data_IF_263880711801
#
_entry.id   IF_263880711801
#
_cell.length_a   1.000
_cell.length_b   1.000
_cell.length_c   1.000
_cell.angle_alpha   90.00
_cell.angle_beta   90.00
_cell.angle_gamma   90.00
#
_symmetry.space_group_name_H-M   'P 1'
#
loop_
_entity.id
_entity.type
_entity.pdbx_description
1 polymer ?
#
# COMPACT_ATOMS: atom_id res chain seq x y z
N UNK A 1 9.22 -15.46 -7.62
CA UNK A 1 9.70 -15.62 -6.20
C UNK A 1 10.90 -14.79 -5.77
N UNK A 2 11.39 -14.86 -7.13
CA UNK A 2 13.13 -14.31 -7.39
C UNK A 2 13.18 -12.52 -6.85
N UNK A 3 12.35 -11.54 -7.43
CA UNK A 3 12.27 -10.97 -7.87
C UNK A 3 11.37 -10.26 -6.19
N UNK A 4 10.73 -10.85 -5.78
CA UNK A 4 10.20 -10.41 -4.49
C UNK A 4 11.41 -10.58 -3.39
N UNK A 5 12.32 -11.87 -3.45
CA UNK A 5 13.24 -12.00 -2.63
C UNK A 5 14.46 -10.86 -3.02
N UNK A 6 14.69 -10.12 -4.48
CA UNK A 6 15.71 -9.15 -4.71
C UNK A 6 15.49 -7.77 -4.39
N UNK A 7 13.94 -7.56 -4.27
CA UNK A 7 12.88 -6.59 -3.45
C UNK A 7 14.04 -6.32 -1.73
N UNK A 8 13.35 -7.32 -1.49
CA UNK A 8 13.50 -7.53 -0.22
C UNK A 8 15.17 -7.22 0.06
N UNK A 9 16.20 -8.01 -0.31
CA UNK A 9 17.79 -8.08 -0.21
C UNK A 9 17.94 -6.51 -0.49
N UNK A 10 17.37 -5.75 -1.25
CA UNK A 10 17.95 -3.76 -1.48
C UNK A 10 17.44 -3.22 -0.49
N UNK A 11 16.60 -3.65 0.22
CA UNK A 11 15.62 -3.02 0.58
C UNK A 11 16.03 -2.83 2.63
N UNK A 12 15.85 -4.31 2.89
CA UNK A 12 15.85 -4.66 4.26
C UNK A 12 17.14 -4.79 4.56
N UNK A 13 17.83 -4.34 5.96
CA UNK A 13 19.05 -4.15 6.23
C UNK A 13 19.50 -4.58 7.57
N UNK A 14 18.43 -4.26 8.62
CA UNK A 14 18.35 -4.33 9.85
C UNK A 14 18.73 -6.10 10.66
N UNK A 15 17.88 -7.03 10.04
CA UNK A 15 18.30 -8.60 10.78
C UNK A 15 18.40 -9.04 9.05
N UNK A 16 18.95 -10.34 9.68
CA UNK A 16 18.83 -11.17 8.67
C UNK A 16 17.36 -11.84 8.07
N UNK A 17 17.02 -12.39 6.84
CA UNK A 17 15.66 -13.26 6.62
C UNK A 17 15.35 -14.23 6.19
N UNK A 18 14.53 -14.74 6.43
CA UNK A 18 14.14 -16.14 5.74
C UNK A 18 12.76 -15.59 4.68
N UNK A 19 13.08 -16.83 3.80
CA UNK A 19 11.33 -16.52 3.06
C UNK A 19 11.18 -17.81 3.20
N UNK A 20 9.88 -18.57 3.67
CA UNK A 20 9.34 -19.83 4.75
C UNK A 20 8.26 -19.68 3.55
N UNK A 21 7.32 -20.92 3.60
CA UNK A 21 6.12 -21.55 3.12
C UNK A 21 5.20 -21.29 3.97
N UNK A 22 3.76 -21.05 4.10
CA UNK A 22 2.93 -20.67 5.01
C UNK A 22 2.90 -22.60 6.11
N UNK A 23 3.10 -23.17 5.68
CA UNK A 23 2.96 -24.53 5.87
C UNK A 23 4.19 -24.72 7.02
N UNK A 24 5.54 -23.77 7.05
CA UNK A 24 6.84 -23.83 7.28
C UNK A 24 6.38 -23.05 8.80
N UNK A 25 5.30 -22.08 8.91
CA UNK A 25 5.08 -21.32 9.94
C UNK A 25 5.76 -21.71 11.13
N UNK A 26 4.90 -22.83 11.60
CA UNK A 26 4.33 -23.70 13.33
C UNK A 26 5.63 -23.98 13.54
N UNK A 27 7.19 -23.73 12.69
CA UNK A 27 8.68 -24.07 13.19
C UNK A 27 9.14 -23.11 13.71
N UNK A 28 8.83 -22.07 13.22
CA UNK A 28 8.90 -20.51 14.03
C UNK A 28 8.10 -19.53 15.07
N UNK A 29 7.14 -19.87 14.72
CA UNK A 29 5.69 -18.87 15.83
C UNK A 29 6.14 -19.29 17.02
N UNK A 30 6.39 -20.46 17.53
CA UNK A 30 7.17 -20.33 18.81
C UNK A 30 8.29 -20.34 19.10
N UNK A 31 9.34 -19.04 18.53
CA UNK A 31 10.54 -18.94 18.54
C UNK A 31 10.74 -17.13 19.20
N UNK A 32 10.55 -16.74 19.89
CA UNK A 32 10.63 -15.71 20.54
C UNK A 32 11.77 -14.54 20.05
N UNK A 33 13.04 -15.00 18.92
CA UNK A 33 13.97 -14.07 18.27
C UNK A 33 13.44 -14.11 16.78
N UNK A 34 12.27 -14.09 16.56
CA UNK A 34 11.81 -14.46 15.15
C UNK A 34 10.85 -13.29 14.98
N UNK A 35 11.01 -12.10 13.95
CA UNK A 35 9.85 -11.62 13.74
C UNK A 35 9.46 -12.21 12.40
N UNK A 36 7.89 -12.07 12.13
CA UNK A 36 7.24 -12.20 11.22
C UNK A 36 6.65 -11.54 10.28
N UNK A 37 6.95 -11.05 9.10
CA UNK A 37 6.65 -10.57 7.74
C UNK A 37 5.71 -11.03 7.21
N UNK A 38 4.31 -10.83 7.10
CA UNK A 38 2.87 -11.63 6.79
C UNK A 38 1.50 -11.21 6.21
N UNK A 39 1.02 -11.64 5.07
CA UNK A 39 -0.32 -11.05 4.84
C UNK A 39 -1.32 -11.70 6.35
N UNK A 40 -1.89 -10.69 6.47
CA UNK A 40 -3.19 -10.79 7.12
C UNK A 40 -4.28 -10.12 6.62
N UNK A 41 -5.80 -11.12 6.93
CA UNK A 41 -6.77 -10.00 7.00
C UNK A 41 -7.50 -10.17 7.81
N UNK A 42 -8.33 -9.30 8.02
CA UNK A 42 -9.23 -8.68 9.56
C UNK A 42 -10.31 -7.61 9.28
N UNK A 43 -10.98 -8.15 10.02
CA UNK A 43 -12.38 -7.36 10.17
C UNK A 43 -12.41 -5.89 11.12
N UNK A 44 -12.66 -5.08 10.79
CA UNK A 44 -12.53 -3.97 11.93
C UNK A 44 -14.24 -3.21 11.55
N UNK A 45 -14.74 -3.68 13.08
CA UNK A 45 -15.81 -2.50 12.91
C UNK A 45 -15.58 -1.13 13.50
N UNK A 46 -16.51 -0.15 12.33
CA UNK A 46 -16.21 1.25 12.26
C UNK A 46 -16.60 2.14 13.72
N UNK A 47 -17.72 1.32 14.62
CA UNK A 47 -18.69 2.13 15.21
C UNK A 47 -19.43 0.80 16.11
N UNK A 48 -20.76 1.31 17.03
CA UNK A 48 -21.49 0.59 17.06
C UNK A 48 -22.90 0.47 16.05
N UNK A 49 -22.49 0.75 14.65
CA UNK A 49 -23.17 0.08 13.31
C UNK A 49 -22.89 -1.21 13.03
N UNK A 50 -23.19 -2.03 12.20
CA UNK A 50 -23.14 -3.19 11.15
C UNK A 50 -22.53 -3.16 9.92
N UNK A 51 -21.41 -1.92 10.30
CA UNK A 51 -20.52 -1.41 9.03
C UNK A 51 -19.12 -2.33 9.45
N UNK A 52 -18.71 -2.82 8.85
CA UNK A 52 -17.50 -4.09 9.03
C UNK A 52 -16.24 -3.32 7.71
N UNK A 53 -15.14 -3.24 8.03
CA UNK A 53 -14.22 -2.57 7.12
C UNK A 53 -13.30 -4.19 7.22
N UNK A 54 -13.29 -4.11 6.02
CA UNK A 54 -12.49 -5.43 5.99
C UNK A 54 -11.26 -4.91 5.57
N UNK A 55 -9.98 -5.35 5.74
CA UNK A 55 -8.73 -4.82 5.99
C UNK A 55 -7.98 -6.02 5.38
N UNK A 56 -7.11 -5.84 4.39
CA UNK A 56 -6.11 -6.53 3.81
C UNK A 56 -4.80 -6.18 4.37
N UNK A 57 -4.05 -6.51 5.37
CA UNK A 57 -2.50 -5.69 4.96
C UNK A 57 -1.35 -6.93 5.28
N UNK A 58 -0.26 -6.64 4.89
CA UNK A 58 1.46 -7.10 5.66
C UNK A 58 1.22 -6.15 7.08
N UNK A 59 1.58 -7.54 7.52
CA UNK A 59 2.02 -6.81 9.47
C UNK A 59 3.24 -7.06 9.42
N UNK A 60 4.46 -6.43 10.24
CA UNK A 60 5.42 -6.91 10.88
C UNK A 60 5.64 -7.44 12.33
N UNK A 61 5.67 -8.42 12.50
CA UNK A 61 4.88 -8.88 14.20
C UNK A 61 6.16 -9.20 14.93
N UNK A 62 6.71 -8.98 16.34
CA UNK A 62 7.36 -9.87 17.20
C UNK A 62 6.59 -10.28 18.13
N UNK A 63 6.68 -11.89 17.82
CA UNK A 63 6.14 -12.46 19.20
C UNK A 63 6.43 -11.95 20.38
N UNK A 64 5.55 -12.14 21.40
CA UNK A 64 5.47 -11.80 23.29
C UNK A 64 6.87 -12.84 23.51
N UNK A 65 7.88 -11.93 24.11
CA UNK A 65 8.62 -12.73 25.28
C UNK A 65 7.66 -13.52 26.45
N UNK A 66 6.89 -13.19 26.12
CA UNK A 66 6.30 -13.87 28.05
C UNK A 66 5.23 -15.37 27.28
N UNK A 67 6.02 -16.36 28.12
CA UNK A 67 5.04 -17.70 27.05
C UNK A 67 4.06 -17.79 27.58
N UNK A 68 2.95 -17.17 28.19
CA UNK A 68 1.28 -17.42 28.25
C UNK A 68 0.87 -16.33 28.15
N UNK A 69 1.31 -14.96 27.28
CA UNK A 69 0.53 -13.98 26.93
C UNK A 69 0.50 -14.31 25.11
N UNK A 70 -0.34 -14.16 24.68
CA UNK A 70 -0.28 -14.33 23.09
C UNK A 70 -0.22 -12.79 22.54
N UNK A 71 0.36 -11.84 23.20
CA UNK A 71 0.05 -10.28 22.70
C UNK A 71 1.30 -10.74 21.60
N UNK A 72 0.94 -10.04 20.32
CA UNK A 72 2.04 -9.67 19.37
C UNK A 72 2.27 -8.45 19.19
N UNK A 73 3.22 -7.72 19.45
CA UNK A 73 3.62 -6.85 18.89
C UNK A 73 3.77 -6.43 17.45
N UNK A 74 2.55 -5.18 16.59
CA UNK A 74 2.78 -5.24 15.48
C UNK A 74 3.72 -3.80 15.73
N UNK A 75 4.92 -3.90 14.71
CA UNK A 75 5.74 -3.28 14.12
C UNK A 75 5.57 -2.32 13.20
N UNK A 76 5.01 -2.72 12.16
CA UNK A 76 4.56 -2.46 11.03
C UNK A 76 3.65 -2.94 10.59
N UNK A 77 2.28 -1.99 9.76
CA UNK A 77 1.21 -2.02 8.97
C UNK A 77 1.32 -1.58 7.92
N UNK A 78 0.93 -2.41 6.51
CA UNK A 78 1.12 -1.94 4.93
C UNK A 78 -0.67 -2.05 5.00
N UNK A 79 -1.69 -1.37 4.53
CA UNK A 79 -2.57 -1.75 4.20
C UNK A 79 -2.47 -2.03 2.12
N UNK A 80 -3.00 -3.23 2.03
CA UNK A 80 -3.46 -3.81 1.11
C UNK A 80 -4.47 -3.46 0.48
N UNK A 81 -4.42 -3.19 -1.38
CA UNK A 81 -5.83 -2.87 -2.00
C UNK A 81 -6.13 -3.87 -2.58
N UNK A 82 -7.30 -4.63 -2.30
CA UNK A 82 -7.57 -5.60 -3.39
C UNK A 82 -8.33 -5.51 -4.42
N UNK A 83 -8.31 -6.32 -5.63
CA UNK A 83 -9.30 -5.55 -6.66
C UNK A 83 -11.17 -5.98 -5.97
N UNK A 84 -12.03 -5.71 -6.77
CA UNK A 84 -13.42 -5.19 -6.93
C UNK A 84 -13.94 -6.72 -6.33
N UNK A 85 -13.48 -7.59 -7.12
CA UNK A 85 -14.32 -9.16 -7.08
C UNK A 85 -14.00 -9.66 -6.12
N UNK A 86 -12.59 -9.40 -5.67
CA UNK A 86 -12.39 -9.81 -3.86
C UNK A 86 -12.75 -9.27 -2.90
N UNK A 87 -13.39 -7.67 -3.35
CA UNK A 87 -13.84 -7.55 -1.62
C UNK A 87 -15.54 -7.90 -1.74
N UNK A 88 -16.11 -7.86 -3.49
CA UNK A 88 -17.30 -8.72 -3.38
C UNK A 88 -17.74 -9.96 -2.93
N UNK A 89 -16.22 -10.95 -2.88
CA UNK A 89 -16.44 -12.02 -2.46
C UNK A 89 -16.61 -12.20 -1.30
N UNK A 90 -15.93 -11.50 -0.28
CA UNK A 90 -15.37 -11.56 1.26
C UNK A 90 -17.28 -10.51 1.82
N UNK A 91 -17.50 -9.92 1.16
CA UNK A 91 -18.51 -8.84 1.52
C UNK A 91 -19.77 -9.70 1.53
N UNK A 92 -19.69 -10.57 0.53
CA UNK A 92 -20.79 -11.58 0.40
C UNK A 92 -20.87 -12.26 1.17
N UNK A 93 -19.89 -13.20 1.75
CA UNK A 93 -19.49 -14.38 2.01
C UNK A 93 -19.43 -13.79 3.65
N UNK A 94 -18.95 -12.88 4.29
CA UNK A 94 -19.66 -12.09 5.21
C UNK A 94 -20.92 -12.05 6.25
N UNK A 95 -21.80 -11.77 5.40
CA UNK A 95 -23.23 -12.11 4.82
C UNK A 95 -23.69 -13.06 5.09
N UNK A 96 -23.32 -14.20 4.89
CA UNK A 96 -24.08 -15.24 4.41
C UNK A 96 -23.33 -16.36 5.47
N UNK A 97 -22.17 -16.36 6.21
CA UNK A 97 -21.61 -17.77 6.92
C UNK A 97 -20.54 -17.27 8.37
N UNK A 98 -20.86 -15.97 8.47
CA UNK A 98 -20.80 -15.38 9.76
C UNK A 98 -19.43 -16.01 11.02
N UNK A 99 -18.69 -16.58 10.96
CA UNK A 99 -17.38 -17.03 11.75
C UNK A 99 -16.05 -16.02 11.09
N UNK A 100 -15.62 -15.08 12.20
CA UNK A 100 -14.43 -14.35 12.23
C UNK A 100 -13.42 -15.43 11.34
N UNK A 101 -13.26 -16.50 11.59
CA UNK A 101 -11.98 -17.58 11.59
C UNK A 101 -12.70 -18.04 10.10
N UNK A 102 -13.76 -18.61 9.59
CA UNK A 102 -13.96 -18.81 8.20
C UNK A 102 -13.67 -17.76 7.24
N UNK A 103 -13.84 -16.15 7.32
CA UNK A 103 -13.57 -15.32 6.56
C UNK A 103 -11.88 -15.23 6.48
N UNK A 104 -11.53 -15.01 7.20
CA UNK A 104 -9.49 -15.20 7.08
C UNK A 104 -9.01 -16.22 6.54
N UNK A 105 -9.84 -17.24 6.92
CA UNK A 105 -9.34 -18.86 5.77
C UNK A 105 -9.57 -18.43 4.30
N UNK A 106 -10.57 -17.92 4.08
CA UNK A 106 -11.35 -17.67 2.85
C UNK A 106 -10.38 -16.77 1.82
N UNK A 107 -10.01 -15.45 2.86
CA UNK A 107 -9.15 -14.52 2.65
C UNK A 107 -7.72 -14.61 2.36
N UNK A 108 -7.23 -15.49 3.06
CA UNK A 108 -5.63 -16.63 2.78
C UNK A 108 -6.07 -17.24 1.68
N UNK A 109 -6.67 -18.06 1.45
CA UNK A 109 -6.59 -19.12 0.39
C UNK A 109 -6.89 -18.00 -1.16
N UNK A 110 -8.00 -16.83 -1.39
CA UNK A 110 -7.63 -16.07 -2.11
C UNK A 110 -6.36 -14.75 -2.62
N UNK A 111 -5.96 -14.86 -1.59
CA UNK A 111 -4.76 -14.50 -1.58
C UNK A 111 -3.30 -14.63 -1.60
N UNK A 112 -3.04 -16.27 -2.25
CA UNK A 112 -2.56 -17.02 -2.33
C UNK A 112 -2.62 -17.68 -3.88
N UNK A 113 -3.86 -17.73 -4.14
CA UNK A 113 -4.34 -18.50 -5.11
C UNK A 113 -4.59 -17.50 -6.42
N UNK A 114 -4.42 -15.74 -6.11
CA UNK A 114 -5.17 -15.11 -7.10
C UNK A 114 -4.03 -13.94 -7.13
N UNK A 115 -3.39 -13.08 -8.34
CA UNK A 115 -2.89 -11.93 -7.90
C UNK A 115 -3.79 -10.48 -7.67
N UNK A 116 -4.55 -10.97 -6.60
CA UNK A 116 -6.05 -10.11 -6.15
C UNK A 116 -5.49 -8.77 -5.56
N UNK A 117 -4.48 -8.08 -5.34
CA UNK A 117 -3.85 -7.30 -4.98
C UNK A 117 -3.54 -5.94 -5.88
N UNK A 118 -4.14 -5.03 -6.16
CA UNK A 118 -3.67 -4.02 -6.92
C UNK A 118 -2.30 -3.17 -6.77
N UNK A 119 -2.16 -3.25 -5.57
CA UNK A 119 -0.76 -2.26 -5.16
C UNK A 119 0.08 -3.47 -4.15
N UNK A 120 0.24 -4.29 -4.68
CA UNK A 120 0.77 -5.47 -5.08
C UNK A 120 2.33 -5.70 -5.33
N UNK A 121 3.45 -5.94 -5.85
CA UNK A 121 4.47 -5.93 -6.62
C UNK A 121 5.83 -6.13 -5.96
N UNK A 122 6.51 -7.00 -6.14
CA UNK A 122 8.49 -6.64 -6.04
C UNK A 122 8.66 -4.71 -6.16
N UNK A 123 8.04 -4.53 -6.76
CA UNK A 123 8.47 -2.86 -6.98
C UNK A 123 7.86 -1.75 -5.80
N UNK A 124 6.65 -1.92 -5.45
CA UNK A 124 5.56 -1.42 -4.63
C UNK A 124 6.33 -1.95 -2.91
N UNK A 125 6.74 -3.20 -2.93
CA UNK A 125 7.45 -4.06 -1.68
C UNK A 125 8.82 -3.19 -1.29
N UNK A 126 9.63 -3.04 -2.55
CA UNK A 126 10.31 -1.95 -2.21
C UNK A 126 10.98 -0.62 -1.42
N UNK A 127 9.42 -0.11 -1.98
CA UNK A 127 8.87 1.07 -1.08
C UNK A 127 8.36 1.02 0.47
N UNK A 128 7.51 -0.03 0.44
CA UNK A 128 7.00 -0.90 1.51
C UNK A 128 8.03 -0.78 2.81
N UNK A 129 9.42 -1.96 2.33
CA UNK A 129 10.17 -2.56 3.15
C UNK A 129 10.90 -1.37 3.59
N UNK A 130 11.38 -0.17 2.58
CA UNK A 130 12.18 1.31 2.57
C UNK A 130 11.77 1.90 3.88
N UNK A 131 10.16 1.98 4.12
CA UNK A 131 9.80 2.74 5.14
C UNK A 131 9.51 1.82 6.19
N UNK A 132 9.69 0.81 6.32
CA UNK A 132 9.59 0.06 7.58
C UNK A 132 11.18 0.10 8.16
N UNK A 133 12.15 -0.20 7.10
CA UNK A 133 13.25 -0.31 7.66
C UNK A 133 13.93 1.07 8.16
N UNK A 134 13.60 1.89 7.27
CA UNK A 134 13.62 3.45 7.78
C UNK A 134 13.41 3.98 9.39
N UNK A 135 12.40 3.69 9.37
CA UNK A 135 10.99 3.97 10.52
C UNK A 135 11.58 3.09 11.95
N UNK A 136 12.26 2.02 11.49
CA UNK A 136 12.93 0.70 13.06
C UNK A 136 13.95 1.12 12.78
N UNK A 137 14.46 2.07 12.01
CA UNK A 137 16.38 2.74 12.40
C UNK A 137 16.25 3.81 13.24
N UNK A 138 15.08 4.13 12.90
CA UNK A 138 15.04 5.67 13.96
C UNK A 138 14.28 5.47 14.87
N UNK A 139 13.38 4.37 14.67
CA UNK A 139 12.89 4.49 16.26
C UNK A 139 11.10 4.87 16.07
N UNK A 140 11.09 5.62 15.27
CA UNK A 140 10.00 6.13 14.54
C UNK A 140 8.47 4.93 14.01
N UNK A 141 7.08 5.85 14.54
CA UNK A 141 6.05 5.04 14.07
C UNK A 141 5.96 4.62 12.40
N UNK A 142 5.58 3.04 12.16
CA UNK A 142 5.87 2.76 10.60
C UNK A 142 4.38 2.93 10.63
N UNK A 143 3.59 3.53 11.03
CA UNK A 143 2.33 3.53 10.48
C UNK A 143 2.34 4.23 9.29
N UNK A 144 1.34 3.87 8.15
CA UNK A 144 1.11 4.80 6.82
C UNK A 144 -0.28 5.57 7.14
N UNK A 145 -0.77 6.27 7.91
CA UNK A 145 -2.05 6.69 8.27
C UNK A 145 -1.60 8.11 8.82
N UNK A 146 -0.71 8.80 8.00
CA UNK A 146 -0.39 10.22 8.46
C UNK A 146 -0.68 11.22 7.14
N UNK A 147 -0.53 12.39 7.56
CA UNK A 147 -0.33 13.16 6.28
C UNK A 147 1.50 13.90 6.05
N UNK A 148 2.54 13.72 5.23
CA UNK A 148 3.27 14.11 5.12
C UNK A 148 3.68 14.56 3.10
N UNK A 149 4.81 15.48 3.74
CA UNK A 149 5.03 15.39 2.18
C UNK A 149 6.64 16.01 2.53
N UNK A 150 7.70 15.73 1.43
CA UNK A 150 9.15 16.36 1.21
C UNK A 150 9.13 17.09 0.90
N UNK A 151 9.58 18.79 1.45
CA UNK A 151 9.36 19.98 0.83
C UNK A 151 10.59 20.20 -0.26
N UNK A 152 11.19 19.58 -0.12
CA UNK A 152 12.35 19.50 -1.42
C UNK A 152 12.18 18.70 -3.02
N UNK A 153 11.77 17.35 -2.37
CA UNK A 153 11.62 16.84 -3.27
C UNK A 153 10.10 17.13 -4.56
N UNK A 154 8.65 17.34 -3.44
CA UNK A 154 7.52 17.03 -4.16
C UNK A 154 7.23 18.25 -5.35
N UNK A 155 8.44 19.16 -5.15
CA UNK A 155 8.66 20.56 -6.31
C UNK A 155 9.13 20.03 -7.57
N UNK A 156 9.83 18.80 -7.33
CA UNK A 156 10.10 18.52 -8.41
C UNK A 156 9.15 17.59 -9.59
N UNK A 157 7.63 17.36 -9.25
CA UNK A 157 6.88 17.21 -9.89
C UNK A 157 6.46 18.10 -10.87
N UNK A 158 7.21 19.55 -10.85
CA UNK A 158 6.19 20.39 -11.64
C UNK A 158 7.13 20.29 -13.24
N UNK A 159 8.15 19.59 -12.91
CA UNK A 159 9.24 19.51 -14.32
C UNK A 159 9.15 17.64 -14.56
N UNK A 160 8.88 16.82 -13.53
CA UNK A 160 8.58 15.31 -13.94
C UNK A 160 7.56 14.83 -14.21
N UNK A 161 7.70 13.68 -14.88
CA UNK A 161 6.22 12.77 -15.02
C UNK A 161 5.96 11.86 -13.71
N UNK A 162 4.71 12.25 -13.29
CA UNK A 162 3.64 11.25 -12.06
C UNK A 162 2.91 10.15 -12.88
N UNK A 163 3.96 9.03 -12.45
CA UNK A 163 3.40 7.66 -12.74
C UNK A 163 2.00 7.12 -12.21
N UNK A 164 0.53 7.02 -12.88
CA UNK A 164 -0.04 6.36 -11.98
C UNK A 164 -0.54 5.16 -12.47
N UNK A 165 -0.43 4.15 -11.81
CA UNK A 165 -1.08 2.95 -12.15
C UNK A 165 -2.44 2.86 -12.83
N UNK A 166 -2.81 1.95 -13.87
CA UNK A 166 -4.12 2.20 -14.62
C UNK A 166 -5.13 1.55 -13.41
N UNK A 167 -4.86 0.57 -12.40
CA UNK A 167 -5.81 0.28 -11.56
C UNK A 167 -6.88 1.61 -11.37
N UNK A 168 -6.06 1.99 -10.83
CA UNK A 168 -6.82 3.66 -10.37
C UNK A 168 -8.01 4.20 -11.28
N UNK A 169 -8.16 4.05 -12.59
CA UNK A 169 -9.29 4.28 -13.10
C UNK A 169 -10.24 3.25 -13.23
N UNK A 170 -10.31 2.19 -12.70
CA UNK A 170 -11.40 1.46 -12.17
C UNK A 170 -12.12 1.93 -10.61
N UNK A 171 -11.39 2.37 -10.27
CA UNK A 171 -12.41 3.10 -8.92
C UNK A 171 -12.06 4.23 -8.70
N UNK A 172 -12.15 5.30 -10.57
CA UNK A 172 -12.78 6.51 -10.26
C UNK A 172 -14.11 6.66 -9.88
N UNK A 173 -14.67 7.73 -9.23
CA UNK A 173 -16.30 7.79 -9.17
C UNK A 173 -16.53 7.50 -10.87
N UNK A 174 -17.66 7.41 -11.13
CA UNK A 174 -18.72 7.41 -12.15
C UNK A 174 -18.74 8.19 -13.25
N UNK A 175 -18.10 9.40 -12.49
CA UNK A 175 -18.43 10.94 -13.03
C UNK A 175 -16.67 10.65 -14.39
N UNK A 176 -16.02 10.12 -13.81
CA UNK A 176 -14.85 10.15 -14.46
C UNK A 176 -14.76 9.14 -15.56
N UNK A 177 -15.83 8.20 -15.36
CA UNK A 177 -15.83 7.05 -16.83
C UNK A 177 -15.85 7.37 -17.82
N UNK A 178 -16.43 8.94 -18.21
CA UNK A 178 -16.46 9.70 -19.25
C UNK A 178 -14.62 10.31 -19.79
N UNK A 179 -13.49 9.93 -19.15
CA UNK A 179 -12.66 10.67 -19.70
C UNK A 179 -11.97 9.84 -20.81
N UNK A 180 -11.73 10.90 -21.58
CA UNK A 180 -11.43 9.81 -23.13
C UNK A 180 -9.84 8.90 -23.10
N UNK A 181 -9.83 8.07 -23.92
CA UNK A 181 -8.85 6.58 -23.90
C UNK A 181 -7.29 7.31 -23.66
N UNK A 182 -7.61 8.73 -24.10
CA UNK A 182 -6.08 9.33 -24.37
C UNK A 182 -5.31 10.04 -23.07
N UNK A 183 -6.05 9.69 -22.05
CA UNK A 183 -5.22 9.94 -20.87
C UNK A 183 -4.64 11.44 -20.21
N UNK A 184 -5.34 11.99 -20.90
CA UNK A 184 -4.73 13.79 -20.63
C UNK A 184 -6.32 14.28 -19.69
N UNK A 185 -5.80 14.11 -18.73
CA UNK A 185 -6.62 15.20 -17.30
C UNK A 185 -6.20 16.25 -17.40
N UNK A 186 -6.62 17.25 -18.50
CA UNK A 186 -5.74 18.49 -18.29
C UNK A 186 -5.76 19.33 -17.26
N UNK A 187 -6.86 19.47 -16.04
CA UNK A 187 -7.10 20.22 -15.43
C UNK A 187 -7.11 20.29 -13.85
N UNK A 188 -7.04 19.31 -13.42
CA UNK A 188 -6.70 19.31 -12.01
C UNK A 188 -5.40 18.86 -11.76
N UNK A 189 -4.61 18.57 -12.81
CA UNK A 189 -2.97 18.03 -12.56
C UNK A 189 -2.60 18.68 -13.55
N UNK A 190 -2.22 20.01 -13.85
CA UNK A 190 -2.05 20.77 -15.13
C UNK A 190 -0.12 20.15 -15.17
N UNK A 191 0.55 19.15 -14.66
CA UNK A 191 1.71 18.84 -14.58
C UNK A 191 1.81 17.54 -15.52
N UNK A 192 2.71 17.15 -15.62
CA UNK A 192 3.12 15.56 -16.61
C UNK A 192 2.63 14.44 -15.75
N UNK A 193 1.47 13.85 -16.24
CA UNK A 193 1.04 12.60 -15.74
C UNK A 193 0.87 11.88 -17.00
N UNK A 194 1.12 10.20 -16.10
CA UNK A 194 1.05 9.17 -16.95
C UNK A 194 0.58 8.02 -16.67
N UNK A 195 -1.28 7.53 -17.19
CA UNK A 195 -1.59 6.21 -16.71
C UNK A 195 -0.21 4.89 -17.32
N UNK A 196 -0.06 4.18 -16.49
CA UNK A 196 0.94 3.20 -16.63
C UNK A 196 0.43 1.78 -16.46
N UNK A 197 0.62 0.61 -17.05
CA UNK A 197 -0.21 -0.98 -17.13
C UNK A 197 1.10 -1.23 -15.55
N UNK A 198 0.35 -2.20 -14.70
CA UNK A 198 0.95 -2.71 -13.52
C UNK A 198 2.16 -3.21 -13.80
N UNK A 199 2.65 -4.10 -14.64
CA UNK A 199 3.93 -4.65 -15.60
C UNK A 199 4.77 -3.62 -15.53
N UNK A 200 4.54 -2.66 -16.15
CA UNK A 200 5.21 -1.39 -16.75
C UNK A 200 5.93 -0.79 -15.45
N UNK A 201 4.72 -0.28 -14.77
CA UNK A 201 5.32 0.56 -13.52
C UNK A 201 6.46 -0.43 -12.58
N UNK A 202 6.06 -1.78 -11.95
CA UNK A 202 7.14 -2.73 -11.81
C UNK A 202 8.15 -2.88 -12.32
N UNK A 203 8.23 -2.64 -13.70
CA UNK A 203 9.30 -2.69 -14.40
C UNK A 203 10.44 -1.61 -14.51
N UNK A 204 9.52 -0.13 -14.82
CA UNK A 204 10.02 1.29 -13.97
C UNK A 204 10.18 1.69 -12.48
N UNK A 205 9.96 0.84 -11.56
CA UNK A 205 10.48 1.21 -10.69
C UNK A 205 11.68 0.38 -9.94
N UNK A 206 11.37 -0.70 -10.35
CA UNK A 206 13.24 -1.81 -10.06
C UNK A 206 14.23 -1.31 -11.20
N UNK A 207 13.90 -0.52 -12.24
CA UNK A 207 15.02 -0.25 -13.20
C UNK A 207 15.72 0.70 -12.50
N UNK A 208 17.57 0.75 -12.16
CA UNK A 208 18.10 1.22 -11.66
C UNK A 208 18.77 3.02 -12.55
N UNK A 209 18.50 2.65 -13.55
CA UNK A 209 18.85 4.02 -14.62
C UNK A 209 18.00 5.07 -14.38
N UNK A 210 16.96 5.02 -14.83
CA UNK A 210 15.75 6.02 -14.22
C UNK A 210 15.38 5.61 -13.19
N UNK A 211 15.07 6.99 -12.65
CA UNK A 211 14.45 6.91 -11.59
C UNK A 211 12.68 7.68 -11.58
N UNK A 212 11.40 6.94 -11.39
CA UNK A 212 10.46 7.53 -11.36
C UNK A 212 9.88 7.99 -10.48
N UNK A 213 8.58 8.83 -10.09
CA UNK A 213 7.38 9.00 -8.65
C UNK A 213 6.49 8.76 -9.70
N UNK A 214 6.15 7.53 -8.36
CA UNK A 214 4.69 7.06 -8.79
C UNK A 214 3.51 7.39 -7.39
N UNK A 215 2.41 7.01 -7.89
CA UNK A 215 1.33 7.02 -7.48
C UNK A 215 1.48 5.51 -6.26
N UNK A 216 1.14 5.31 -5.33
CA UNK A 216 0.46 3.85 -4.57
C UNK A 216 -1.07 4.71 -4.27
N UNK A 217 -2.07 4.20 -4.62
CA UNK A 217 -3.39 4.24 -4.31
C UNK A 217 -3.61 2.85 -3.08
N UNK A 218 -4.62 3.42 -1.99
CA UNK A 218 -4.59 2.31 -1.21
C UNK A 218 -6.56 2.68 -0.81
N UNK A 219 -7.01 1.66 -1.13
CA UNK A 219 -8.48 1.83 -0.34
C UNK A 219 -9.16 0.72 0.62
N UNK A 220 -9.43 1.29 1.78
CA UNK A 220 -10.21 0.30 2.82
C UNK A 220 -11.84 0.52 2.49
N UNK A 221 -12.35 -0.01 2.99
CA UNK A 221 -13.88 0.20 3.18
C UNK A 221 -14.58 1.74 3.15
N UNK A 222 -14.03 2.53 3.88
CA UNK A 222 -14.27 4.03 4.00
C UNK A 222 -13.44 4.70 3.92
N UNK A 223 -12.52 4.74 3.59
CA UNK A 223 -10.94 5.30 3.65
C UNK A 223 -10.04 4.97 2.33
N UNK A 224 -9.08 6.34 2.00
CA UNK A 224 -8.11 6.02 1.37
C UNK A 224 -6.97 6.50 1.45
N UNK A 225 -5.71 5.99 1.19
CA UNK A 225 -4.20 6.55 1.27
C UNK A 225 -3.83 6.61 0.27
N UNK A 226 -3.58 7.83 -0.56
CA UNK A 226 -3.02 8.32 -1.79
C UNK A 226 -1.35 8.33 -1.07
N UNK A 227 0.02 7.82 -1.34
CA UNK A 227 1.14 7.91 -1.75
C UNK A 227 1.73 8.62 -3.14
N UNK A 228 3.20 9.30 -2.77
CA UNK A 228 4.04 9.07 -3.79
C UNK A 228 5.25 8.63 -3.24
N UNK A 229 5.72 8.03 -4.44
CA UNK A 229 6.86 7.30 -4.05
C UNK A 229 7.87 7.85 -5.17
N UNK A 230 9.40 7.74 -4.57
CA UNK A 230 10.58 8.07 -4.99
C UNK A 230 11.47 7.04 -5.58
N UNK A 231 11.32 6.14 -6.95
CA UNK A 231 11.96 5.37 -6.78
C UNK A 231 13.48 5.47 -6.91
N UNK A 232 14.09 6.74 -6.28
CA UNK A 232 15.27 6.63 -6.62
C UNK A 232 16.33 6.11 -4.83
N UNK A 233 15.34 6.30 -3.96
CA UNK A 233 15.76 5.77 -2.85
C UNK A 233 14.37 4.87 -2.23
N UNK A 234 13.46 4.59 -3.02
CA UNK A 234 12.28 4.30 -2.38
C UNK A 234 11.49 4.65 -1.31
N UNK A 235 11.58 6.33 -1.25
CA UNK A 235 11.05 7.09 -0.14
C UNK A 235 9.53 7.76 -0.73
N UNK A 236 8.47 7.68 0.47
CA UNK A 236 7.50 8.27 0.40
C UNK A 236 7.73 10.02 0.40
N UNK A 237 7.21 10.55 -0.79
CA UNK A 237 7.40 12.59 -0.59
C UNK A 237 6.32 13.23 -0.81
N UNK A 238 5.17 12.32 -0.58
CA UNK A 238 3.72 12.64 -0.72
C UNK A 238 3.19 11.54 -0.14
N UNK A 239 1.89 12.13 0.81
CA UNK A 239 1.23 10.80 1.30
C UNK A 239 0.06 11.62 2.42
N UNK A 240 -1.46 11.26 1.94
CA UNK A 240 -2.03 11.70 2.74
C UNK A 240 -3.46 10.65 2.76
N UNK A 241 -3.89 10.32 3.96
CA UNK A 241 -4.88 9.86 4.46
C UNK A 241 -6.41 10.82 4.09
N UNK A 242 -7.48 10.03 4.04
CA UNK A 242 -8.71 10.86 3.49
C UNK A 242 -9.66 9.91 3.96
N UNK A 243 -10.15 10.23 5.34
CA UNK A 243 -11.13 9.44 6.32
C UNK A 243 -12.54 9.73 5.35
N UNK A 244 -13.70 8.57 5.32
CA UNK A 244 -14.83 8.69 4.95
C UNK A 244 -14.80 9.21 3.25
N UNK A 245 -14.00 8.42 2.27
CA UNK A 245 -13.68 9.69 1.22
C UNK A 245 -13.03 8.07 0.29
N UNK A 246 -13.21 6.49 0.54
CA UNK A 246 -12.72 5.52 -0.47
C UNK A 246 -12.62 6.05 -1.83
N UNK A 247 -13.43 6.22 -2.49
CA UNK A 247 -13.30 6.61 -4.20
C UNK A 247 -12.63 7.17 -4.42
N UNK A 248 -11.13 7.10 -5.74
CA UNK A 248 -10.45 7.96 -6.35
C UNK A 248 -10.85 9.18 -7.03
N UNK A 249 -10.62 10.40 -6.45
CA UNK A 249 -10.89 11.31 -7.51
C UNK A 249 -10.19 12.58 -7.66
N UNK A 250 -10.25 13.03 -8.54
CA UNK A 250 -9.73 14.56 -9.48
C UNK A 250 -9.13 15.26 -8.49
N UNK A 251 -10.00 15.35 -7.57
CA UNK A 251 -9.33 16.49 -6.59
C UNK A 251 -8.19 16.03 -5.37
N UNK A 252 -8.07 14.59 -5.51
CA UNK A 252 -6.96 14.15 -4.71
C UNK A 252 -5.34 14.70 -5.68
N UNK A 253 -5.51 14.78 -7.18
CA UNK A 253 -4.38 15.01 -7.52
C UNK A 253 -4.35 16.39 -7.50
N UNK A 254 -5.29 17.41 -7.66
CA UNK A 254 -5.51 18.44 -7.34
C UNK A 254 -4.56 19.26 -5.98
N UNK A 255 -4.87 18.44 -4.88
CA UNK A 255 -4.65 18.45 -3.91
C UNK A 255 -2.98 18.51 -3.98
N UNK A 256 -2.51 17.01 -4.53
CA UNK A 256 -1.03 17.12 -4.88
C UNK A 256 -0.52 18.47 -5.47
N UNK A 257 -0.99 18.59 -6.35
CA UNK A 257 -0.47 20.58 -7.32
C UNK A 257 -1.05 21.57 -6.33
N UNK A 258 -1.53 21.41 -5.37
CA UNK A 258 -1.99 22.91 -4.58
C UNK A 258 -0.70 22.84 -3.42
N UNK A 259 -0.13 21.45 -3.46
CA UNK A 259 0.88 21.66 -1.97
C UNK A 259 2.21 21.85 -3.44
N UNK A 260 2.66 21.24 -4.33
CA UNK A 260 3.22 21.42 -5.24
C UNK A 260 3.79 23.23 -5.19
N UNK A 261 2.26 23.66 -6.06
CA UNK A 261 2.24 25.32 -6.01
C UNK A 261 2.76 26.12 -5.14
N UNK A 262 2.15 25.43 -3.12
CA UNK A 262 2.34 26.64 -2.33
C UNK A 262 4.10 25.98 -1.71
N UNK A 263 4.96 25.21 -1.92
CA UNK A 263 6.25 24.92 -2.26
C UNK A 263 7.21 25.55 -3.16
N UNK A 264 6.42 26.30 -4.16
CA UNK A 264 7.24 26.54 -5.45
C UNK A 264 7.42 28.19 -5.03
N UNK A 265 6.02 28.86 -4.04
CA UNK A 265 5.92 30.25 -3.95
C UNK A 265 7.46 30.75 -2.88
N UNK A 266 7.12 29.60 -1.91
CA UNK A 266 8.05 29.79 -0.92
C UNK A 266 10.04 30.17 -1.24
N UNK A 267 10.27 29.37 -2.42
CA UNK A 267 11.23 29.81 -2.75
C UNK A 267 11.39 31.14 -3.37
#
# INVERSE_FOLDING_TARGET
MEKFDQAIKKTWTITPYKIIKPEELARYDTLANYSFFYFDGYAEKLDSTTNVNVVYALKLITPSKKPKVKEESILATVTLFSDRNTNLLVETQDQQFGTKRSIKNNLLSNLYNKSSFLNWSPGFLTGYLKQINDGLLASENCSLDYQFYNKMRLPELAKETLYVPEYIKEVFSSRLALLPPSGIISEPYNYKLKFVSYKMLDSLILNKENSVKYVVYTQRSNDKIISVYDSRDNKIIYQRFYPQSPNFEMNDLSEIKKVIVTLNSIK
#
